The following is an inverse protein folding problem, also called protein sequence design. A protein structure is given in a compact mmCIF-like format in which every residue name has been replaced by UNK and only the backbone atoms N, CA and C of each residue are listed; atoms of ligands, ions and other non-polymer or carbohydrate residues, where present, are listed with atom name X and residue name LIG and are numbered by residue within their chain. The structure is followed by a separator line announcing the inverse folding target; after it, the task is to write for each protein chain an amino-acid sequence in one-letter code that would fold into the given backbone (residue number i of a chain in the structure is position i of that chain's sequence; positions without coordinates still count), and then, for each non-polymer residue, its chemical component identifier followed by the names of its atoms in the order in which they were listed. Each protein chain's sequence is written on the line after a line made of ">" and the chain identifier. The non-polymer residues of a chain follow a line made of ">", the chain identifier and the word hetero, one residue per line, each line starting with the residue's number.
data_IF_234315229188
#
_entry.id   IF_234315229188
#
_cell.length_a   1.000
_cell.length_b   1.000
_cell.length_c   1.000
_cell.angle_alpha   90.00
_cell.angle_beta   90.00
_cell.angle_gamma   90.00
#
_symmetry.space_group_name_H-M   'P 1'
#
loop_
_entity.id
_entity.type
_entity.pdbx_description
1 polymer ?
#
# COMPACT_ATOMS: atom_id res chain seq x y z
N UNK A 1 -3.72 -11.03 3.92
CA UNK A 1 -4.24 -9.37 3.99
C UNK A 1 -3.33 -8.78 2.53
N UNK A 2 -4.80 -8.26 1.54
CA UNK A 2 -4.28 -7.71 0.78
C UNK A 2 -4.72 -6.11 0.72
N UNK A 3 -3.56 -5.48 -0.19
CA UNK A 3 -3.91 -3.85 0.10
C UNK A 3 -4.12 -3.78 -1.81
N UNK A 4 -5.14 -2.78 -1.85
CA UNK A 4 -5.56 -2.10 -3.42
C UNK A 4 -5.45 -0.49 -3.57
N UNK A 5 -5.56 -0.13 -4.01
CA UNK A 5 -5.94 1.37 -4.42
C UNK A 5 -6.93 1.36 -4.15
N UNK A 6 -7.84 2.43 -3.57
CA UNK A 6 -9.37 2.74 -2.84
C UNK A 6 -9.95 3.17 -4.43
N UNK A 7 -9.17 4.13 -5.12
CA UNK A 7 -9.42 4.09 -6.50
C UNK A 7 -9.97 3.15 -7.85
N UNK A 8 -9.24 2.15 -7.67
CA UNK A 8 -8.90 0.68 -7.96
C UNK A 8 -9.42 -0.48 -7.57
N UNK A 9 -10.68 -0.18 -6.96
CA UNK A 9 -10.90 -1.63 -6.18
C UNK A 9 -11.65 -2.50 -6.47
N UNK A 10 -10.56 -3.58 -7.72
CA UNK A 10 -10.99 -4.70 -8.09
C UNK A 10 -11.45 -5.35 -7.84
N UNK A 11 -10.62 -5.86 -6.45
CA UNK A 11 -10.68 -7.34 -5.85
C UNK A 11 -12.06 -7.28 -4.49
N UNK A 12 -12.43 -5.84 -4.05
CA UNK A 12 -13.15 -6.01 -3.03
C UNK A 12 -14.69 -5.02 -3.87
N UNK A 13 -14.22 -4.54 -4.60
CA UNK A 13 -15.48 -3.99 -5.14
C UNK A 13 -15.76 -4.75 -7.22
N UNK A 14 -14.26 -5.28 -7.74
CA UNK A 14 -14.80 -5.43 -9.02
C UNK A 14 -14.78 -4.27 -10.03
N UNK A 15 -14.08 -3.47 -9.23
CA UNK A 15 -13.87 -1.96 -10.48
C UNK A 15 -13.01 -1.96 -10.81
N UNK A 16 -12.51 -1.26 -11.54
CA UNK A 16 -10.99 -0.72 -12.09
C UNK A 16 -10.84 0.67 -12.00
N UNK A 17 -10.22 1.33 -11.37
CA UNK A 17 -9.96 2.87 -12.24
C UNK A 17 -8.78 3.39 -11.85
N UNK A 18 -7.91 4.86 -12.38
CA UNK A 18 -7.15 5.40 -12.19
C UNK A 18 -6.51 5.60 -10.99
N UNK A 19 -5.52 5.05 -10.72
CA UNK A 19 -4.52 5.36 -9.50
C UNK A 19 -3.14 5.69 -9.46
N UNK A 20 -2.57 6.27 -8.75
CA UNK A 20 -1.31 7.01 -8.63
C UNK A 20 -0.14 6.01 -7.85
N UNK A 21 -0.72 5.12 -7.45
CA UNK A 21 0.50 4.04 -6.60
C UNK A 21 0.53 3.16 -7.69
N UNK A 22 1.90 3.58 -8.33
CA UNK A 22 2.67 2.49 -8.72
C UNK A 22 3.35 1.40 -8.45
N UNK A 23 2.86 0.10 -8.98
CA UNK A 23 3.32 -1.65 -8.77
C UNK A 23 2.01 -2.23 -8.13
N UNK A 24 0.94 -1.74 -7.82
CA UNK A 24 -0.19 -2.33 -7.65
C UNK A 24 -1.58 -1.65 -8.65
N UNK A 25 -2.59 -2.57 -7.72
CA UNK A 25 -3.72 -2.06 -8.88
C UNK A 25 -3.55 -2.02 -10.58
N UNK A 26 -3.52 -3.51 -10.90
CA UNK A 26 -3.37 -3.96 -12.63
C UNK A 26 -4.62 -3.42 -12.81
N UNK A 27 -5.63 -2.94 -12.77
CA UNK A 27 -6.85 -2.99 -13.13
C UNK A 27 -7.53 -4.41 -13.16
N UNK A 28 -7.42 -5.46 -13.53
CA UNK A 28 -7.57 -6.72 -13.11
C UNK A 28 -7.07 -7.50 -11.95
N UNK A 29 -7.86 -8.84 -11.91
CA UNK A 29 -7.19 -9.86 -11.27
C UNK A 29 -6.19 -10.79 -12.06
N UNK A 30 -4.90 -10.95 -11.27
CA UNK A 30 -4.07 -11.48 -12.47
C UNK A 30 -4.31 -13.04 -12.11
N UNK A 31 -3.75 -14.03 -13.11
CA UNK A 31 -4.25 -15.47 -13.27
C UNK A 31 -3.41 -16.13 -11.88
N UNK A 32 -2.29 -15.84 -11.83
CA UNK A 32 -1.52 -15.79 -10.90
C UNK A 32 -1.87 -15.76 -9.23
N UNK A 33 -2.73 -15.07 -8.92
CA UNK A 33 -3.37 -14.46 -7.70
C UNK A 33 -4.62 -15.68 -7.39
N UNK A 34 -4.39 -16.43 -6.33
CA UNK A 34 -5.31 -17.53 -5.62
C UNK A 34 -6.33 -16.25 -4.81
N UNK A 35 -7.30 -15.80 -5.08
CA UNK A 35 -8.33 -15.12 -4.66
C UNK A 35 -8.87 -15.58 -3.46
N UNK A 36 -8.82 -16.64 -3.27
CA UNK A 36 -8.98 -16.95 -1.55
C UNK A 36 -8.33 -17.36 -0.46
N UNK A 37 -6.67 -16.52 -0.86
CA UNK A 37 -5.54 -16.88 0.17
C UNK A 37 -5.33 -15.91 0.71
N UNK A 38 -5.86 -14.53 0.50
CA UNK A 38 -6.17 -13.54 1.55
C UNK A 38 -7.55 -13.74 2.25
N UNK A 39 -7.45 -13.10 3.77
CA UNK A 39 -8.31 -13.17 4.62
C UNK A 39 -9.23 -11.91 4.62
N UNK A 40 -8.18 -10.57 4.72
CA UNK A 40 -8.76 -9.38 4.04
C UNK A 40 -8.60 -8.30 3.16
N UNK A 41 -8.94 -7.26 2.61
CA UNK A 41 -8.20 -6.27 1.71
C UNK A 41 -8.57 -5.56 2.53
N UNK A 42 -7.43 -4.17 2.29
CA UNK A 42 -7.75 -3.04 2.85
C UNK A 42 -7.69 -2.18 1.63
N UNK A 43 -8.33 -1.01 1.12
CA UNK A 43 -7.91 -0.52 0.04
C UNK A 43 -7.34 0.89 0.69
N UNK A 44 -6.11 1.58 -0.46
CA UNK A 44 -5.42 2.65 0.29
C UNK A 44 -5.58 3.65 -0.91
N UNK A 45 -6.20 4.76 -0.35
CA UNK A 45 -5.82 6.11 -1.01
C UNK A 45 -4.95 6.72 -1.61
N UNK A 46 -4.58 7.31 -2.31
CA UNK A 46 -3.57 7.96 -2.83
C UNK A 46 -2.23 8.74 -2.20
N UNK A 47 -3.06 9.62 -1.82
CA UNK A 47 -2.60 10.40 -0.86
C UNK A 47 -2.14 9.80 0.45
N UNK A 48 -2.53 8.94 1.08
CA UNK A 48 -2.23 7.70 2.74
C UNK A 48 -0.83 7.28 1.74
N UNK A 49 -0.70 6.47 1.09
CA UNK A 49 0.25 5.85 0.45
C UNK A 49 1.21 7.16 0.61
N UNK A 50 1.27 7.90 -0.37
CA UNK A 50 2.65 9.10 -0.67
C UNK A 50 2.71 9.54 1.18
N UNK A 51 1.58 10.11 1.44
CA UNK A 51 2.18 10.59 3.10
C UNK A 51 2.36 9.68 4.08
N UNK A 52 2.55 8.30 4.10
CA UNK A 52 3.35 7.88 4.48
C UNK A 52 4.25 7.17 4.37
N UNK A 53 4.67 6.99 2.84
CA UNK A 53 6.00 6.64 2.13
C UNK A 53 6.57 8.04 2.58
N UNK A 54 6.50 9.57 2.19
CA UNK A 54 7.71 10.53 2.91
C UNK A 54 7.63 10.35 4.61
N UNK A 55 6.47 9.96 4.99
CA UNK A 55 6.60 9.97 7.00
C UNK A 55 8.00 9.01 7.52
N UNK A 56 8.09 7.80 6.58
CA UNK A 56 8.48 6.73 6.34
C UNK A 56 10.07 7.45 6.51
N UNK A 57 10.83 8.33 5.40
CA UNK A 57 11.62 8.89 5.17
C UNK A 57 12.27 9.79 5.93
N UNK A 58 11.18 10.66 6.41
CA UNK A 58 11.37 11.60 7.64
C UNK A 58 11.60 11.19 8.59
N UNK A 59 11.12 10.07 9.12
CA UNK A 59 10.93 9.08 10.78
C UNK A 59 11.86 8.63 10.71
N UNK A 60 12.26 7.09 9.31
CA UNK A 60 12.92 6.31 9.98
C UNK A 60 14.33 6.38 9.11
N UNK A 61 14.22 7.54 8.21
CA UNK A 61 15.49 7.43 7.22
C UNK A 61 15.81 6.08 6.00
N UNK A 62 14.22 5.62 5.96
CA UNK A 62 14.12 4.42 5.06
C UNK A 62 13.66 5.25 3.57
N UNK A 63 13.87 5.30 2.39
CA UNK A 63 13.72 5.54 1.28
C UNK A 63 12.59 4.74 1.30
N UNK A 64 11.85 4.23 0.80
CA UNK A 64 10.56 3.42 0.40
C UNK A 64 10.24 3.66 -1.04
N UNK A 65 9.61 3.06 -1.80
CA UNK A 65 8.53 3.48 -3.00
C UNK A 65 7.11 3.73 -2.60
N UNK A 66 6.36 3.98 -3.70
CA UNK A 66 4.71 4.62 -3.23
C UNK A 66 4.29 3.30 -2.80
N UNK A 67 4.24 2.36 -3.46
CA UNK A 67 3.44 0.96 -2.83
C UNK A 67 3.79 0.87 -1.63
N UNK A 68 5.38 0.80 -0.98
CA UNK A 68 5.96 0.54 0.00
C UNK A 68 4.86 1.49 0.83
N UNK A 69 4.84 2.66 0.96
CA UNK A 69 3.91 3.40 1.43
C UNK A 69 2.36 3.29 1.67
N UNK A 70 2.07 2.34 0.55
CA UNK A 70 0.45 1.80 0.63
C UNK A 70 0.74 0.70 1.88
N UNK A 71 1.58 -0.06 1.70
CA UNK A 71 1.56 -1.57 2.24
C UNK A 71 1.92 -1.07 4.04
N UNK A 72 2.80 0.23 4.32
CA UNK A 72 2.80 0.85 5.88
C UNK A 72 1.67 1.09 5.93
N UNK A 73 0.68 1.96 5.54
CA UNK A 73 -0.39 2.50 5.80
C UNK A 73 -1.41 1.31 6.14
N UNK A 74 -1.51 0.32 5.42
CA UNK A 74 -2.27 -0.54 5.76
C UNK A 74 -2.11 -1.53 7.05
N UNK A 75 -0.49 -1.69 7.30
CA UNK A 75 -0.49 -2.07 8.53
C UNK A 75 -0.38 -1.09 9.56
N UNK A 76 -0.65 -0.02 9.43
CA UNK A 76 -1.05 1.15 10.60
C UNK A 76 -2.19 0.77 10.98
N UNK A 77 -3.05 0.64 9.98
CA UNK A 77 -4.12 0.21 10.29
C UNK A 77 -4.63 -0.82 11.18
N UNK A 78 -4.13 -1.67 10.35
CA UNK A 78 -4.15 -3.09 11.11
C UNK A 78 -3.68 -3.14 12.53
N UNK A 79 -2.67 -2.63 12.84
CA UNK A 79 -1.78 -2.15 14.52
C UNK A 79 -2.68 -1.13 15.30
N UNK A 80 -3.68 -0.48 14.68
CA UNK A 80 -4.53 0.25 15.79
C UNK A 80 -6.10 -0.38 16.06
N UNK A 81 -6.07 -1.66 16.05
CA UNK A 81 -6.94 -2.69 16.07
C UNK A 81 -6.77 -3.27 17.34
N UNK A 82 -7.69 -3.16 18.59
CA UNK A 82 -7.46 -3.77 19.70
C UNK A 82 -7.52 -5.12 19.60
N UNK A 83 -7.69 -5.85 18.68
CA UNK A 83 -7.51 -7.37 18.71
C UNK A 83 -6.31 -7.90 18.20
N UNK A 84 -5.48 -6.83 17.96
CA UNK A 84 -4.05 -7.04 17.36
C UNK A 84 -3.02 -6.41 18.35
N UNK A 85 -3.54 -6.32 19.37
CA UNK A 85 -2.31 -6.13 20.48
C UNK A 85 -1.13 -6.86 21.05
N UNK A 86 -0.51 -6.62 20.66
CA UNK A 86 0.97 -7.72 21.58
C UNK A 86 0.85 -8.75 19.74
N UNK A 87 0.27 -8.37 18.55
CA UNK A 87 1.00 -9.58 17.79
C UNK A 87 2.34 -8.63 16.75
N UNK A 88 2.73 -9.60 16.28
CA UNK A 88 3.71 -9.41 15.25
C UNK A 88 3.11 -8.95 13.83
N UNK A 89 3.39 -7.72 12.77
CA UNK A 89 2.70 -7.62 11.92
C UNK A 89 3.77 -7.19 10.99
N UNK A 90 4.05 -8.24 10.35
CA UNK A 90 5.09 -8.09 9.00
C UNK A 90 4.17 -7.23 7.57
N UNK A 91 5.22 -6.89 6.89
CA UNK A 91 5.18 -5.95 5.87
C UNK A 91 6.03 -5.80 4.96
N UNK A 92 5.73 -6.07 3.23
CA UNK A 92 6.78 -6.14 2.72
C UNK A 92 7.19 -4.67 1.86
N UNK A 93 8.35 -4.05 1.74
CA UNK A 93 8.64 -2.95 1.37
C UNK A 93 9.48 -3.02 -0.06
N UNK A 94 8.70 -3.16 -1.34
CA UNK A 94 9.13 -4.32 -2.40
C UNK A 94 10.26 -3.41 -3.02
N UNK A 95 10.25 -1.77 -3.01
CA UNK A 95 11.65 -1.06 -3.72
C UNK A 95 12.16 -0.18 -3.16
N UNK A 96 13.09 0.84 -3.14
CA UNK A 96 13.43 2.16 -2.82
C UNK A 96 12.72 3.16 -3.40
N UNK A 97 13.56 4.54 -2.75
CA UNK A 97 12.20 5.91 -3.00
C UNK A 97 13.03 5.96 -4.20
N UNK A 98 14.42 5.59 -4.79
CA UNK A 98 15.67 6.26 -5.66
C UNK A 98 14.68 6.08 -7.23
N UNK A 99 13.67 5.68 -7.70
CA UNK A 99 12.76 5.20 -8.53
C UNK A 99 11.77 6.84 -8.90
N UNK A 100 11.72 7.28 -7.19
CA UNK A 100 10.50 8.24 -7.37
C UNK A 100 11.10 9.47 -7.47
N UNK A 101 12.05 9.91 -7.07
CA UNK A 101 12.32 10.91 -6.36
C UNK A 101 11.71 12.46 -7.26
N UNK A 102 11.38 11.80 -8.60
CA UNK A 102 10.63 12.79 -9.83
C UNK A 102 9.31 13.45 -9.69
N UNK A 103 8.92 11.96 -8.45
CA UNK A 103 7.18 11.82 -8.85
C UNK A 103 6.37 12.70 -6.99
N UNK A 104 5.20 12.99 -7.68
CA UNK A 104 4.81 13.44 -6.39
C UNK A 104 5.16 12.75 -4.79
N UNK A 105 5.84 11.53 -5.00
CA UNK A 105 5.89 11.38 -3.67
C UNK A 105 7.18 12.14 -2.87
N UNK A 106 7.91 12.60 -3.17
CA UNK A 106 8.84 13.50 -2.72
C UNK A 106 8.62 14.86 -3.16
N UNK A 107 7.91 15.38 -3.79
CA UNK A 107 7.51 16.40 -4.00
C UNK A 107 7.03 16.95 -2.23
N UNK A 108 7.52 18.60 -2.05
CA UNK A 108 6.73 19.10 -0.88
C UNK A 108 6.15 20.56 -1.71
#
# INVERSE_FOLDING_TARGET
>A
MAVEPASSPVLSKGTAGAHKIQGIGAGFVPDVLDTKVYDEIIAVENEDAFAVGRLIGHKEGVLVGISSGAAVWAAIQLAKRPENAGKNIVFLLPDTGDRYLSTPLFAE
#
